data_IF_786723596723
#
_entry.id   IF_786723596723
#
_cell.length_a   1.000
_cell.length_b   1.000
_cell.length_c   1.000
_cell.angle_alpha   90.00
_cell.angle_beta   90.00
_cell.angle_gamma   90.00
#
_symmetry.space_group_name_H-M   'P 1'
#
loop_
_entity.id
_entity.type
_entity.pdbx_description
1 polymer ?
#
# COMPACT_ATOMS: atom_id res chain seq x y z
N UNK A 1 -0.27 -15.46 -14.81
CA UNK A 1 -0.98 -14.75 -13.40
C UNK A 1 -0.92 -13.21 -13.05
N UNK A 2 -1.60 -12.65 -13.37
CA UNK A 2 -1.12 -11.42 -13.21
C UNK A 2 -0.84 -10.72 -12.33
N UNK A 3 0.41 -10.41 -11.69
CA UNK A 3 0.72 -9.85 -10.59
C UNK A 3 0.05 -8.53 -10.00
N UNK A 4 -0.69 -8.79 -9.16
CA UNK A 4 -1.05 -7.42 -8.96
C UNK A 4 -0.49 -6.90 -8.12
N UNK A 5 0.39 -5.56 -8.64
CA UNK A 5 1.52 -4.90 -8.13
C UNK A 5 0.69 -3.84 -6.40
N UNK A 6 1.42 -4.09 -5.66
CA UNK A 6 0.72 -3.03 -4.34
C UNK A 6 1.69 -1.71 -4.49
N UNK A 7 1.03 -0.75 -3.62
CA UNK A 7 1.67 0.61 -3.38
C UNK A 7 3.34 -0.04 -2.25
N UNK A 8 3.16 -0.97 -1.62
CA UNK A 8 4.44 -1.72 -1.03
C UNK A 8 5.29 -2.36 -2.08
N UNK A 9 5.22 -2.89 -2.64
CA UNK A 9 5.67 -3.77 -3.23
C UNK A 9 6.59 -2.55 -4.67
N UNK A 10 6.24 -1.48 -5.03
CA UNK A 10 6.38 -0.18 -5.57
C UNK A 10 7.33 0.50 -4.92
N UNK A 11 7.54 0.31 -3.24
CA UNK A 11 7.93 1.22 -2.23
C UNK A 11 9.51 0.08 -2.17
N UNK A 12 9.27 -0.90 -2.01
CA UNK A 12 10.58 -1.96 -2.24
C UNK A 12 11.24 -1.95 -3.31
N UNK A 13 10.62 -2.49 -4.47
CA UNK A 13 11.24 -2.15 -5.64
C UNK A 13 12.20 -0.35 -5.86
N UNK A 14 11.85 0.43 -5.87
CA UNK A 14 12.11 1.46 -5.84
C UNK A 14 13.60 1.37 -4.42
N UNK A 15 13.12 1.26 -3.25
CA UNK A 15 14.59 0.99 -2.21
C UNK A 15 15.35 0.00 -3.25
N UNK A 16 15.12 -0.77 -3.44
CA UNK A 16 16.27 -1.96 -4.12
C UNK A 16 16.69 -1.59 -4.99
N UNK A 17 16.37 -0.59 -5.78
CA UNK A 17 16.95 0.15 -7.21
C UNK A 17 18.02 1.09 -6.25
N UNK A 18 17.43 2.23 -5.73
CA UNK A 18 18.21 3.09 -5.40
C UNK A 18 19.42 3.04 -4.43
N UNK A 19 18.80 1.70 -3.69
CA UNK A 19 19.43 1.65 -2.24
C UNK A 19 19.02 2.44 -0.94
N UNK A 20 19.08 3.94 -1.39
CA UNK A 20 18.54 4.97 -0.15
C UNK A 20 18.06 5.18 -0.38
N UNK A 21 16.79 5.99 -0.01
CA UNK A 21 15.86 7.25 -0.88
C UNK A 21 15.13 8.37 0.37
N UNK A 22 14.99 9.23 0.01
CA UNK A 22 14.17 10.03 0.83
C UNK A 22 12.39 10.03 0.85
N UNK A 23 11.56 10.30 1.77
CA UNK A 23 10.45 10.09 0.92
C UNK A 23 10.00 10.97 0.22
N UNK A 24 10.86 12.09 -0.39
CA UNK A 24 10.15 12.60 -1.59
C UNK A 24 10.41 12.36 -2.58
N UNK A 25 11.72 11.90 -2.76
CA UNK A 25 12.17 10.42 -4.34
C UNK A 25 11.73 9.54 -3.96
N UNK A 26 10.56 9.16 -3.47
CA UNK A 26 9.81 7.84 -3.38
C UNK A 26 8.82 8.33 -3.77
N UNK A 27 7.83 9.66 -3.39
CA UNK A 27 6.79 9.61 -4.25
C UNK A 27 6.99 9.97 -5.79
N UNK A 28 5.34 9.92 -6.35
CA UNK A 28 5.52 10.23 -7.78
C UNK A 28 6.09 11.70 -8.07
N UNK A 29 6.92 11.56 -8.92
CA UNK A 29 7.72 12.77 -9.11
C UNK A 29 6.76 14.26 -9.68
N UNK A 30 6.22 13.73 -10.60
CA UNK A 30 5.12 14.75 -11.68
C UNK A 30 3.81 13.52 -11.85
N UNK A 31 2.77 14.14 -12.88
CA UNK A 31 1.68 14.12 -13.09
C UNK A 31 1.82 12.89 -13.74
N UNK A 32 2.81 12.94 -14.52
CA UNK A 32 2.91 11.87 -15.69
C UNK A 32 2.87 10.37 -14.90
N UNK A 33 4.06 10.42 -14.01
CA UNK A 33 4.37 9.41 -13.05
C UNK A 33 3.41 8.96 -12.35
N UNK A 34 2.87 9.87 -11.74
CA UNK A 34 1.29 9.42 -10.68
C UNK A 34 0.12 8.68 -11.46
N UNK A 35 0.27 8.76 -12.94
CA UNK A 35 -0.88 8.66 -13.92
C UNK A 35 -0.31 7.17 -14.30
N UNK A 36 0.92 6.93 -14.49
CA UNK A 36 1.58 5.65 -14.84
C UNK A 36 1.08 4.46 -13.24
N UNK A 37 1.60 5.19 -11.85
CA UNK A 37 1.36 4.49 -10.87
C UNK A 37 0.01 4.17 -10.47
N UNK A 38 -1.20 4.84 -10.70
CA UNK A 38 -2.56 4.45 -10.74
C UNK A 38 -2.82 3.65 -11.89
N UNK A 39 -2.37 3.05 -13.02
CA UNK A 39 -2.63 2.45 -13.94
C UNK A 39 -1.94 1.28 -13.37
N UNK A 40 -1.00 1.00 -13.10
CA UNK A 40 0.11 -0.35 -12.32
C UNK A 40 -0.58 -0.91 -11.58
N UNK A 41 -1.06 0.12 -10.51
CA UNK A 41 -1.89 -0.08 -9.38
C UNK A 41 -3.09 -0.57 -9.33
N UNK A 42 -3.64 -0.27 -10.71
CA UNK A 42 -5.39 -0.65 -10.76
C UNK A 42 -6.39 0.61 -9.61
N UNK A 43 -5.45 1.99 -9.13
CA UNK A 43 -5.98 2.65 -8.54
C UNK A 43 -7.34 3.93 -9.71
N UNK A 44 -8.23 4.15 -8.64
CA UNK A 44 -9.05 5.25 -9.45
C UNK A 44 -8.08 6.47 -9.78
N UNK A 45 -8.76 7.36 -11.00
CA UNK A 45 -8.20 8.21 -11.86
C UNK A 45 -8.05 9.68 -10.51
N UNK A 46 -9.21 9.42 -10.05
CA UNK A 46 -8.88 10.55 -8.57
C UNK A 46 -7.91 10.65 -7.15
N UNK A 47 -7.28 8.79 -7.55
CA UNK A 47 -6.58 9.05 -6.10
C UNK A 47 -5.17 9.92 -6.45
N UNK A 48 -5.04 10.06 -4.98
CA UNK A 48 -3.61 11.31 -4.61
C UNK A 48 -2.56 10.59 -4.06
N UNK A 49 -1.54 10.43 -4.47
CA UNK A 49 -0.60 10.11 -3.92
C UNK A 49 0.02 10.89 -2.45
N UNK A 50 -0.42 10.94 -1.43
CA UNK A 50 0.50 11.94 -0.29
C UNK A 50 1.14 11.38 0.49
N UNK A 51 2.25 12.38 0.88
CA UNK A 51 3.39 12.24 1.70
C UNK A 51 2.93 11.12 2.95
N UNK A 52 2.11 11.71 3.88
CA UNK A 52 1.21 11.21 4.86
C UNK A 52 1.33 9.59 4.92
N UNK A 53 0.27 9.13 3.15
CA UNK A 53 0.46 7.69 3.46
C UNK A 53 1.79 6.97 2.75
N UNK A 54 2.32 7.52 2.38
CA UNK A 54 3.92 6.68 2.22
C UNK A 54 4.68 6.88 3.63
N UNK A 55 4.50 7.80 4.52
CA UNK A 55 5.70 7.90 5.88
C UNK A 55 4.85 6.82 6.50
N UNK A 56 3.23 7.01 6.82
CA UNK A 56 2.79 5.53 7.43
C UNK A 56 2.75 4.35 6.91
N UNK A 57 2.59 3.87 5.64
CA UNK A 57 3.48 2.73 5.07
C UNK A 57 4.68 2.57 5.60
N UNK A 58 5.91 3.35 5.43
CA UNK A 58 7.11 3.40 5.74
C UNK A 58 7.61 2.84 7.16
N UNK A 59 6.75 3.71 7.75
CA UNK A 59 6.73 3.70 9.03
C UNK A 59 6.23 1.92 9.59
N UNK A 60 5.09 1.66 8.67
CA UNK A 60 4.85 -0.09 8.95
C UNK A 60 5.88 -0.84 8.72
N UNK A 61 6.07 -0.77 7.43
CA UNK A 61 7.56 -1.56 6.98
C UNK A 61 8.97 -1.31 8.02
N UNK A 62 9.16 -0.18 8.78
CA UNK A 62 10.11 -0.67 9.70
C UNK A 62 9.81 -1.03 11.03
N UNK A 63 8.30 -0.77 11.52
CA UNK A 63 7.74 -1.67 12.53
C UNK A 63 8.08 -3.47 12.49
N UNK A 64 7.94 -3.86 11.27
CA UNK A 64 7.90 -4.92 10.46
C UNK A 64 9.64 -5.52 10.48
N UNK A 65 10.32 -4.63 10.64
CA UNK A 65 12.01 -4.77 10.08
C UNK A 65 12.26 -4.96 8.87
N UNK A 66 11.85 -4.29 8.29
CA UNK A 66 11.90 -4.54 6.35
C UNK A 66 12.80 -3.26 5.83
N UNK A 67 12.34 -2.20 6.59
CA UNK A 67 13.29 -0.87 6.17
C UNK A 67 14.19 -0.01 7.23
N UNK A 68 14.68 0.58 7.15
CA UNK A 68 15.68 1.18 8.15
C UNK A 68 15.31 2.91 7.75
N UNK A 69 15.76 3.62 8.76
CA UNK A 69 15.40 4.75 8.53
C UNK A 69 16.29 5.60 9.14
N UNK A 70 17.00 6.31 8.70
CA UNK A 70 18.73 7.25 9.14
C UNK A 70 18.85 8.57 8.78
N UNK A 71 19.21 9.22 9.67
CA UNK A 71 19.39 10.76 9.73
C UNK A 71 18.19 11.73 10.10
N UNK A 72 18.20 13.26 10.15
CA UNK A 72 17.33 13.60 10.60
C UNK A 72 15.78 13.82 9.97
N UNK A 73 14.96 14.02 10.79
CA UNK A 73 13.74 13.97 10.37
C UNK A 73 12.88 14.28 8.90
N UNK A 74 13.34 15.75 8.21
CA UNK A 74 13.50 16.22 6.90
C UNK A 74 14.05 15.35 5.51
N UNK A 75 15.26 14.68 5.99
CA UNK A 75 15.97 14.48 5.05
C UNK A 75 16.50 13.10 5.83
N UNK A 76 15.74 11.83 5.95
CA UNK A 76 15.90 10.86 6.39
C UNK A 76 16.12 9.88 5.21
N UNK A 77 16.77 9.49 5.34
CA UNK A 77 16.94 8.08 4.20
C UNK A 77 16.35 6.91 5.01
N UNK A 78 15.65 6.27 3.70
CA UNK A 78 15.23 5.32 4.07
C UNK A 78 16.04 4.21 3.03
N UNK A 79 16.19 2.72 3.45
CA UNK A 79 16.85 1.47 2.88
C UNK A 79 16.33 0.88 3.41
N UNK A 80 16.15 -0.44 2.31
CA UNK A 80 16.21 -2.19 2.75
C UNK A 80 16.70 -2.38 3.85
N UNK A 81 16.61 -3.33 4.93
CA UNK A 81 17.16 -4.17 5.78
C UNK A 81 17.90 -5.33 5.12
N UNK A 82 18.73 -6.53 5.54
CA UNK A 82 19.29 -7.72 4.95
C UNK A 82 17.73 -8.59 4.98
N UNK A 83 17.12 -8.54 6.22
CA UNK A 83 15.12 -8.90 6.46
C UNK A 83 14.49 -8.52 5.06
N UNK A 84 14.51 -7.26 5.11
CA UNK A 84 13.76 -6.44 3.65
C UNK A 84 14.01 -6.98 2.30
N UNK A 85 15.21 -7.40 2.20
CA UNK A 85 15.70 -8.02 0.79
C UNK A 85 15.28 -9.13 0.79
N UNK A 86 15.74 -10.20 1.90
CA UNK A 86 15.29 -11.62 2.10
C UNK A 86 14.07 -11.88 1.40
N UNK A 87 13.24 -11.29 2.38
CA UNK A 87 11.69 -11.67 2.53
C UNK A 87 11.21 -10.22 1.27
N UNK A 88 11.67 -9.93 0.09
CA UNK A 88 11.06 -9.14 -0.50
C UNK A 88 10.51 -9.97 -1.91
N UNK A 89 11.13 -10.90 -1.79
CA UNK A 89 10.30 -12.42 -3.03
C UNK A 89 9.22 -12.94 -2.29
N UNK A 90 9.42 -13.30 -1.20
CA UNK A 90 7.73 -13.35 -0.31
C UNK A 90 6.85 -12.74 -0.39
N UNK A 91 7.14 -11.53 -0.49
CA UNK A 91 6.40 -9.99 -0.23
C UNK A 91 5.53 -10.06 -1.67
N UNK A 92 6.50 -9.86 -2.28
CA UNK A 92 5.77 -9.51 -3.69
C UNK A 92 5.04 -11.11 -4.62
N UNK A 93 5.37 -12.25 -4.24
CA UNK A 93 4.90 -13.67 -4.77
C UNK A 93 3.65 -14.11 -3.78
N UNK A 94 3.02 -13.33 -2.30
CA UNK A 94 2.49 -13.64 -1.41
C UNK A 94 1.39 -13.67 -2.19
N UNK A 95 0.29 -15.15 -2.42
CA UNK A 95 -0.73 -15.64 -2.94
C UNK A 95 -1.87 -14.83 -1.75
N UNK A 96 -2.75 -14.39 -2.68
CA UNK A 96 -3.81 -13.82 -2.50
C UNK A 96 -4.66 -14.77 -2.31
N UNK A 97 -6.05 -15.00 -1.32
CA UNK A 97 -6.69 -15.94 -1.45
C UNK A 97 -7.37 -16.22 -2.78
N UNK A 98 -7.81 -17.86 -3.24
CA UNK A 98 -8.06 -17.91 -4.92
C UNK A 98 -9.99 -17.34 -4.46
N UNK A 99 -10.55 -17.13 -5.72
CA UNK A 99 -11.66 -16.69 -5.69
C UNK A 99 -12.57 -18.30 -5.27
N UNK A 100 -13.44 -17.22 -4.69
CA UNK A 100 -14.68 -18.63 -3.81
C UNK A 100 -16.03 -18.13 -5.09
N UNK A 101 -16.33 -17.62 -5.60
CA UNK A 101 -17.65 -16.94 -6.37
C UNK A 101 -18.51 -16.35 -5.40
N UNK A 102 -17.78 -16.33 -4.16
CA UNK A 102 -18.98 -15.63 -2.71
C UNK A 102 -18.29 -13.72 -3.13
N UNK A 103 -19.28 -12.92 -4.02
CA UNK A 103 -19.74 -11.76 -3.73
C UNK A 103 -19.58 -11.07 -2.55
N UNK A 104 -18.56 -10.15 -2.08
CA UNK A 104 -18.04 -9.48 -0.68
C UNK A 104 -18.33 -7.97 -1.27
N UNK A 105 -19.31 -7.34 0.26
CA UNK A 105 -19.14 -6.15 -0.30
C UNK A 105 -18.21 -5.12 1.07
N UNK A 106 -17.48 -4.58 0.90
CA UNK A 106 -16.66 -3.67 2.33
C UNK A 106 -17.14 -2.28 1.62
N UNK A 107 -17.59 -1.93 2.56
CA UNK A 107 -18.10 -0.42 2.74
C UNK A 107 -17.75 -0.20 4.05
N UNK A 108 -16.96 1.40 3.73
CA UNK A 108 -16.34 2.21 5.04
C UNK A 108 -16.95 3.28 5.13
N UNK A 109 -17.11 4.11 6.27
CA UNK A 109 -16.80 5.63 6.61
C UNK A 109 -15.95 6.12 7.28
N UNK A 110 -15.22 7.14 6.68
CA UNK A 110 -13.66 7.46 7.84
C UNK A 110 -13.90 9.08 7.31
N UNK A 111 -14.06 9.57 8.72
CA UNK A 111 -13.91 11.23 8.52
C UNK A 111 -13.18 11.57 7.87
N UNK A 112 -12.99 13.00 6.96
CA UNK A 112 -12.36 13.57 6.44
C UNK A 112 -10.88 13.92 7.01
N UNK A 113 -10.91 14.29 8.55
CA UNK A 113 -9.54 14.67 9.11
C UNK A 113 -8.52 13.29 9.17
N UNK A 114 -9.11 12.28 8.83
CA UNK A 114 -8.64 10.87 8.83
C UNK A 114 -8.93 10.29 6.88
N UNK A 115 -8.30 11.19 6.73
CA UNK A 115 -8.27 11.01 5.10
C UNK A 115 -7.38 9.96 4.61
N UNK A 116 -5.80 10.06 5.33
CA UNK A 116 -4.79 8.76 5.12
C UNK A 116 -5.23 7.17 5.63
N UNK A 117 -6.56 7.60 6.38
CA UNK A 117 -6.57 5.92 6.39
C UNK A 117 -7.30 5.09 5.28
N UNK A 118 -8.55 6.24 4.97
CA UNK A 118 -9.17 5.62 3.66
C UNK A 118 -8.51 5.43 2.31
N UNK A 119 -7.18 6.46 2.37
CA UNK A 119 -6.44 5.97 1.03
C UNK A 119 -5.46 4.55 1.44
N UNK A 120 -5.35 4.47 2.24
CA UNK A 120 -4.62 2.73 2.79
C UNK A 120 -5.19 2.17 2.77
N UNK A 121 -6.59 2.00 3.29
CA UNK A 121 -7.67 0.72 2.64
C UNK A 121 -7.95 0.54 1.51
N UNK A 122 -8.27 1.68 0.81
CA UNK A 122 -8.38 2.19 -0.76
C UNK A 122 -7.21 1.11 -1.38
N UNK A 123 -5.70 1.07 -1.29
CA UNK A 123 -4.28 0.29 -1.72
C UNK A 123 -4.53 -0.45 -1.00
N UNK A 124 -4.91 -1.15 -0.01
CA UNK A 124 -5.06 -2.68 0.27
C UNK A 124 -6.36 -2.87 -0.74
N UNK A 125 -7.15 -2.61 -0.61
CA UNK A 125 -8.42 -3.26 -1.01
C UNK A 125 -8.33 -3.58 -2.52
N UNK A 126 -7.55 -2.97 -3.34
CA UNK A 126 -7.04 -3.21 -4.22
C UNK A 126 -6.19 -4.16 -4.76
N UNK A 127 -4.76 -4.19 -3.96
CA UNK A 127 -4.41 -5.06 -3.41
C UNK A 127 -4.68 -6.58 -3.33
N UNK A 128 -6.10 -6.59 -3.00
CA UNK A 128 -6.45 -7.86 -2.69
C UNK A 128 -7.67 -8.30 -3.77
N UNK A 129 -7.25 -6.93 -5.08
CA UNK A 129 -8.22 -7.77 -6.13
C UNK A 129 -9.55 -6.97 -5.91
N UNK A 130 -10.05 -6.42 -5.22
CA UNK A 130 -11.73 -5.36 -4.86
C UNK A 130 -11.53 -4.59 -6.25
N UNK A 131 -12.78 -4.17 -6.42
CA UNK A 131 -13.01 -2.75 -7.24
C UNK A 131 -14.25 -1.96 -6.95
N UNK A 132 -13.61 -0.65 -6.81
CA UNK A 132 -14.50 0.38 -6.64
C UNK A 132 -15.75 0.38 -7.11
N UNK A 133 -16.88 -0.01 -6.77
CA UNK A 133 -18.46 0.58 -6.92
C UNK A 133 -18.50 1.95 -6.70
N UNK A 134 -18.69 2.24 -5.14
CA UNK A 134 -18.51 4.00 -5.43
C UNK A 134 -17.04 4.27 -3.94
N UNK A 135 -17.21 5.45 -3.70
CA UNK A 135 -16.22 6.03 -2.71
C UNK A 135 -15.66 5.17 -1.80
N UNK A 136 -16.91 4.76 -0.92
CA UNK A 136 -16.47 3.62 0.26
C UNK A 136 -17.22 2.28 -0.50
N UNK A 137 -17.45 1.65 -1.32
CA UNK A 137 -18.03 0.79 -1.32
C UNK A 137 -17.40 -0.37 -2.50
N UNK A 138 -16.99 -1.07 -2.37
CA UNK A 138 -15.77 -2.17 -2.52
C UNK A 138 -16.96 -3.52 -3.04
N UNK A 139 -15.89 -4.25 -4.24
CA UNK A 139 -16.75 -5.43 -4.52
C UNK A 139 -15.76 -6.48 -4.76
N UNK A 140 -15.53 -7.35 -4.51
CA UNK A 140 -14.34 -8.65 -4.54
C UNK A 140 -14.66 -10.19 -4.54
N UNK A 141 -14.33 -10.59 -4.92
CA UNK A 141 -14.77 -12.28 -5.09
C UNK A 141 -13.61 -13.15 -4.04
N UNK A 142 -13.35 -12.63 -3.43
CA UNK A 142 -11.93 -13.17 -2.87
C UNK A 142 -11.70 -13.04 -1.16
N UNK A 143 -11.89 -13.87 -0.21
CA UNK A 143 -11.60 -13.97 0.84
C UNK A 143 -10.27 -13.08 1.41
N UNK A 144 -10.66 -11.48 2.31
CA UNK A 144 -9.95 -10.92 2.30
C UNK A 144 -9.04 -11.46 3.58
N UNK A 145 -7.97 -11.10 3.22
CA UNK A 145 -6.39 -12.11 3.88
C UNK A 145 -6.41 -11.32 5.37
N UNK A 146 -5.96 -12.52 6.44
CA UNK A 146 -5.84 -11.61 7.35
C UNK A 146 -4.87 -10.84 7.69
N UNK A 147 -4.10 -10.47 6.75
CA UNK A 147 -3.00 -9.38 6.60
C UNK A 147 -3.92 -8.12 6.80
N UNK A 148 -5.01 -7.82 6.00
CA UNK A 148 -6.04 -7.14 5.68
C UNK A 148 -6.59 -6.32 6.72
N UNK A 149 -7.15 -7.48 7.45
CA UNK A 149 -7.84 -7.64 9.03
C UNK A 149 -6.84 -7.28 10.22
N UNK A 150 -6.03 -7.62 9.86
CA UNK A 150 -4.45 -6.94 11.46
C UNK A 150 -4.38 -5.57 10.25
N UNK A 151 -4.44 -4.79 9.31
CA UNK A 151 -3.81 -3.46 8.80
C UNK A 151 -5.30 -2.56 9.15
N UNK A 152 -6.54 -2.69 9.47
CA UNK A 152 -7.53 -2.43 10.02
C UNK A 152 -7.37 -1.92 11.62
N UNK A 153 -7.28 -2.96 12.22
CA UNK A 153 -6.45 -2.90 13.81
C UNK A 153 -5.26 -1.87 13.92
N UNK A 154 -4.38 -2.22 13.38
CA UNK A 154 -3.09 -1.17 13.15
C UNK A 154 -3.68 0.14 13.02
N UNK A 155 -4.90 0.84 12.29
CA UNK A 155 -5.37 1.81 11.92
C UNK A 155 -6.25 2.35 12.78
N UNK A 156 -6.72 1.29 13.88
CA UNK A 156 -7.38 1.69 15.16
C UNK A 156 -9.21 1.91 14.35
N UNK A 157 -9.27 1.02 13.35
CA UNK A 157 -10.69 1.39 12.70
C UNK A 157 -11.37 0.62 13.64
N UNK A 158 -12.29 0.63 13.95
CA UNK A 158 -13.44 -0.23 14.43
C UNK A 158 -14.53 -0.70 13.58
N UNK A 159 -14.93 -1.83 13.80
CA UNK A 159 -16.00 -2.93 13.26
C UNK A 159 -17.28 -2.13 14.11
#
# INVERSE_FOLDING_TARGET
MERKNSLTNLILEKLQEDGEATLESILPRNRVEGRIWRRVLGLPTGYEFSARTFSVLLSRLKSQGLVAKAGPHKKSLWSLTPKGKDSMLDIITSDLPSEDGVARLVMFDIPETERYKRDLIRLELVACGYRQLQKSVWLGYRPLPEKFIRSLDDLQLKN
#
